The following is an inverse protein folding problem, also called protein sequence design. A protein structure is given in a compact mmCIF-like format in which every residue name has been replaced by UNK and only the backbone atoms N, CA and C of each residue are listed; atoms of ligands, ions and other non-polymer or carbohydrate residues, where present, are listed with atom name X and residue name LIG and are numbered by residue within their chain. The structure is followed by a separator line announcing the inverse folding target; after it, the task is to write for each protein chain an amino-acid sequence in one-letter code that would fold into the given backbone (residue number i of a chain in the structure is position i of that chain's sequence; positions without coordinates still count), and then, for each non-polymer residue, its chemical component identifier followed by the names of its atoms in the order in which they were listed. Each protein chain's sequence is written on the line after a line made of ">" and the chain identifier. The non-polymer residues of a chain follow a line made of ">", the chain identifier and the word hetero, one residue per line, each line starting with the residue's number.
data_IF_134169739629
#
_entry.id   IF_134169739629
#
_cell.length_a   1.000
_cell.length_b   1.000
_cell.length_c   1.000
_cell.angle_alpha   90.00
_cell.angle_beta   90.00
_cell.angle_gamma   90.00
#
_symmetry.space_group_name_H-M   'P 1'
#
loop_
_entity.id
_entity.type
_entity.pdbx_description
1 polymer ?
#
# COMPACT_ATOMS: atom_id res chain seq x y z
N UNK A 1 -9.90 -1.58 -36.10
CA UNK A 1 -9.00 -0.51 -35.57
C UNK A 1 -9.33 -0.91 -34.06
N UNK A 2 -8.19 -1.03 -33.61
CA UNK A 2 -8.33 -0.78 -31.87
C UNK A 2 -8.84 0.29 -31.31
N UNK A 3 -9.57 0.85 -31.00
CA UNK A 3 -9.81 2.13 -30.43
C UNK A 3 -9.39 2.26 -29.04
N UNK A 4 -8.54 3.37 -28.09
CA UNK A 4 -8.19 3.40 -27.01
C UNK A 4 -9.01 3.21 -25.75
N UNK A 5 -9.03 2.59 -25.06
CA UNK A 5 -10.29 2.34 -23.53
C UNK A 5 -10.21 4.05 -23.65
N UNK A 6 -11.06 4.91 -23.09
CA UNK A 6 -11.21 5.53 -21.68
C UNK A 6 -11.99 5.46 -20.92
N UNK A 7 -11.53 6.00 -19.97
CA UNK A 7 -12.14 6.21 -18.43
C UNK A 7 -12.68 7.54 -18.05
N UNK A 8 -13.07 7.37 -16.73
CA UNK A 8 -13.59 8.41 -16.64
C UNK A 8 -12.97 8.76 -14.45
N UNK A 9 -12.33 9.92 -14.52
CA UNK A 9 -12.00 10.30 -12.96
C UNK A 9 -12.37 11.00 -12.63
N UNK A 10 -12.42 11.24 -11.35
CA UNK A 10 -12.63 12.37 -10.40
C UNK A 10 -12.32 12.47 -8.87
N UNK A 11 -11.66 13.89 -9.43
CA UNK A 11 -10.80 14.17 -7.89
C UNK A 11 -11.61 14.19 -6.78
N UNK A 12 -10.92 14.33 -5.26
CA UNK A 12 -12.08 14.37 -4.33
C UNK A 12 -12.40 15.73 -3.73
N UNK A 13 -11.57 16.91 -4.39
CA UNK A 13 -12.37 18.10 -4.50
C UNK A 13 -13.08 19.02 -5.30
N UNK A 14 -12.98 17.73 -6.38
CA UNK A 14 -13.86 19.04 -7.28
C UNK A 14 -15.14 17.27 -7.49
N UNK A 15 -16.38 17.96 -8.19
CA UNK A 15 -17.46 17.29 -8.29
C UNK A 15 -17.43 16.90 -9.46
N UNK A 16 -16.74 17.22 -10.71
CA UNK A 16 -17.02 17.10 -12.21
C UNK A 16 -16.06 15.94 -12.65
N UNK A 17 -16.39 15.38 -13.72
CA UNK A 17 -16.22 13.96 -14.10
C UNK A 17 -14.87 14.08 -15.38
N UNK A 18 -14.18 13.32 -15.21
CA UNK A 18 -13.27 13.85 -16.88
C UNK A 18 -12.63 12.68 -17.10
N UNK A 19 -12.70 12.86 -18.46
CA UNK A 19 -12.64 11.74 -19.29
C UNK A 19 -11.09 11.42 -19.52
N UNK A 20 -10.35 10.50 -19.60
CA UNK A 20 -9.02 10.11 -19.53
C UNK A 20 -9.01 8.90 -20.07
N UNK A 21 -7.55 8.76 -21.25
CA UNK A 21 -7.17 7.57 -21.54
C UNK A 21 -6.27 6.67 -20.86
N UNK A 22 -6.55 5.20 -21.46
CA UNK A 22 -5.66 4.00 -20.63
C UNK A 22 -4.46 4.72 -20.28
N UNK A 23 -3.65 5.45 -20.86
CA UNK A 23 -2.30 5.59 -20.62
C UNK A 23 -2.20 6.39 -19.54
N UNK A 24 -3.05 7.44 -19.27
CA UNK A 24 -3.08 8.41 -18.52
C UNK A 24 -3.48 7.60 -16.65
N UNK A 25 -4.46 7.47 -17.40
CA UNK A 25 -4.54 6.30 -15.91
C UNK A 25 -3.32 5.45 -15.33
N UNK A 26 -2.97 4.31 -16.66
CA UNK A 26 -1.72 4.25 -16.42
C UNK A 26 -0.30 4.19 -15.50
N UNK A 27 -0.21 6.04 -16.04
CA UNK A 27 0.81 6.44 -15.93
C UNK A 27 0.58 7.06 -14.58
N UNK A 28 -0.45 7.40 -14.05
CA UNK A 28 -0.98 8.11 -12.68
C UNK A 28 -0.87 6.59 -11.79
N UNK A 29 -1.36 5.54 -11.77
CA UNK A 29 -1.21 4.34 -11.06
C UNK A 29 -0.17 3.66 -11.09
N UNK A 30 1.20 4.08 -12.01
CA UNK A 30 2.42 4.06 -12.01
C UNK A 30 2.94 4.76 -11.10
N UNK A 31 2.88 6.18 -11.36
CA UNK A 31 3.64 6.98 -9.76
C UNK A 31 3.17 6.95 -8.37
N UNK A 32 1.80 6.61 -8.25
CA UNK A 32 1.35 6.16 -7.11
C UNK A 32 2.22 5.41 -6.80
N UNK A 33 1.87 3.75 -7.34
CA UNK A 33 2.36 2.53 -6.71
C UNK A 33 4.29 2.59 -6.86
N UNK A 34 5.26 3.61 -7.84
CA UNK A 34 6.67 3.26 -7.76
C UNK A 34 6.68 3.73 -6.10
N UNK A 35 6.42 5.01 -5.65
CA UNK A 35 6.66 5.53 -4.49
C UNK A 35 6.14 4.76 -3.56
N UNK A 36 5.28 3.85 -3.51
CA UNK A 36 4.75 3.25 -2.38
C UNK A 36 5.25 1.93 -1.76
N UNK A 37 5.70 1.19 -3.35
CA UNK A 37 6.30 0.02 -3.18
C UNK A 37 7.07 -0.29 -2.72
N UNK A 38 8.26 1.07 -2.42
CA UNK A 38 9.46 0.55 -1.98
C UNK A 38 9.73 0.16 -0.48
N UNK A 39 8.85 1.19 0.43
CA UNK A 39 8.02 1.40 1.39
C UNK A 39 7.76 0.16 2.20
N UNK A 40 6.84 -0.06 1.29
CA UNK A 40 5.73 -1.61 1.52
C UNK A 40 6.85 -2.81 1.52
N UNK A 41 7.83 -2.71 0.82
CA UNK A 41 8.66 -4.20 0.73
C UNK A 41 9.72 -4.36 2.09
N UNK A 42 10.09 -3.27 2.45
CA UNK A 42 10.70 -2.63 3.54
C UNK A 42 9.71 -2.89 4.91
N UNK A 43 8.53 -2.66 4.84
CA UNK A 43 7.61 -3.18 5.56
C UNK A 43 7.54 -4.46 5.85
N UNK A 44 7.24 -5.25 5.10
CA UNK A 44 7.01 -6.86 4.74
C UNK A 44 8.74 -7.69 5.13
N UNK A 45 9.93 -6.87 5.45
CA UNK A 45 10.92 -7.29 6.07
C UNK A 45 10.82 -6.80 7.65
N UNK A 46 9.97 -6.40 8.13
CA UNK A 46 10.02 -6.15 9.76
C UNK A 46 10.11 -4.09 9.87
N UNK A 47 10.62 -3.84 8.86
CA UNK A 47 11.35 -2.62 8.97
C UNK A 47 9.98 -1.38 9.49
N UNK A 48 10.03 -0.10 10.61
CA UNK A 48 8.90 0.54 10.88
C UNK A 48 9.53 1.74 9.36
N UNK A 49 8.37 2.17 9.13
CA UNK A 49 8.50 3.91 8.18
C UNK A 49 8.14 4.77 8.75
N UNK A 50 8.85 5.88 9.43
CA UNK A 50 8.90 6.89 10.27
C UNK A 50 8.46 8.48 8.67
N UNK A 51 7.65 9.24 9.19
CA UNK A 51 6.93 10.22 8.63
C UNK A 51 6.38 10.99 9.55
N UNK A 52 6.64 12.24 9.43
CA UNK A 52 6.46 13.23 10.09
C UNK A 52 5.24 12.95 11.21
N UNK A 53 3.97 12.62 10.64
CA UNK A 53 2.71 12.47 11.15
C UNK A 53 2.77 11.13 11.74
N UNK A 54 3.38 10.15 11.38
CA UNK A 54 3.48 8.61 12.11
C UNK A 54 4.38 7.90 11.88
N UNK A 55 4.07 7.13 12.47
CA UNK A 55 5.09 5.61 12.49
C UNK A 55 4.31 4.37 11.79
N UNK A 56 4.42 3.98 11.04
CA UNK A 56 3.78 2.77 10.06
C UNK A 56 4.72 1.35 10.25
N UNK A 57 3.94 0.39 10.31
CA UNK A 57 4.92 -1.14 10.16
C UNK A 57 3.42 -1.85 9.94
N UNK A 58 4.07 -2.83 9.18
CA UNK A 58 3.26 -4.22 9.29
C UNK A 58 3.04 -5.14 9.82
N UNK A 59 1.44 -4.84 10.75
CA UNK A 59 1.10 -6.01 11.60
C UNK A 59 0.21 -7.13 10.96
N UNK A 60 0.72 -8.31 11.11
CA UNK A 60 -0.07 -9.38 10.66
C UNK A 60 -0.83 -10.26 11.65
N UNK A 61 -2.24 -9.94 11.21
CA UNK A 61 -3.76 -10.81 12.34
C UNK A 61 -3.41 -12.23 11.95
N UNK A 62 -2.56 -13.06 12.78
CA UNK A 62 -3.02 -13.84 12.59
C UNK A 62 -1.34 -14.70 12.93
N UNK A 63 -0.56 -14.12 13.05
CA UNK A 63 1.01 -14.20 13.72
C UNK A 63 0.79 -14.58 14.90
N UNK A 64 0.18 -13.40 15.78
CA UNK A 64 -0.07 -13.26 17.30
C UNK A 64 0.04 -14.45 17.93
N UNK A 65 -0.28 -15.91 17.16
CA UNK A 65 -0.65 -17.10 18.48
C UNK A 65 1.17 -17.80 18.16
N UNK A 66 2.17 -17.34 17.31
CA UNK A 66 3.61 -17.59 17.15
C UNK A 66 4.24 -16.95 17.77
N UNK A 67 4.31 -15.60 18.03
CA UNK A 67 4.41 -14.74 19.24
C UNK A 67 4.63 -14.76 20.59
N UNK A 68 3.06 -15.94 20.95
CA UNK A 68 2.77 -15.69 22.93
C UNK A 68 3.33 -17.06 22.81
N UNK A 69 3.36 -18.00 21.85
CA UNK A 69 3.73 -19.36 21.97
C UNK A 69 5.44 -18.99 22.34
N UNK A 70 5.97 -18.72 21.55
CA UNK A 70 7.51 -18.48 21.43
C UNK A 70 8.32 -17.70 22.95
N UNK A 71 7.18 -16.64 23.33
CA UNK A 71 7.49 -16.21 24.75
C UNK A 71 7.08 -17.23 25.78
N UNK A 72 5.98 -17.84 25.85
CA UNK A 72 5.44 -19.01 26.88
C UNK A 72 6.62 -20.29 27.35
N UNK A 73 7.40 -20.46 25.94
CA UNK A 73 7.74 -21.66 25.87
C UNK A 73 9.98 -21.30 26.64
N UNK A 74 9.86 -19.89 26.06
CA UNK A 74 10.70 -19.29 26.93
C UNK A 74 11.08 -19.03 28.70
N UNK A 75 9.95 -18.75 29.26
CA UNK A 75 9.42 -18.62 30.90
C UNK A 75 9.37 -19.80 31.33
N UNK A 76 9.33 -21.16 30.63
CA UNK A 76 8.77 -22.64 31.32
C UNK A 76 10.16 -23.22 31.66
N UNK A 77 11.24 -22.38 31.24
CA UNK A 77 12.31 -23.07 32.16
C UNK A 77 13.40 -22.76 33.08
#
# INVERSE_FOLDING_TARGET
>A
MFAMPMYEMRYHDWEEWEEISEIELMDGLYKIYNKVTPAIKEMITGKEIVTPEAVYRLKWKGGEQSDRLSKEMLTAT
#
